data_IF_852352774636
#
_entry.id   IF_852352774636
#
_cell.length_a   1.000
_cell.length_b   1.000
_cell.length_c   1.000
_cell.angle_alpha   90.00
_cell.angle_beta   90.00
_cell.angle_gamma   90.00
#
_symmetry.space_group_name_H-M   'P 1'
#
loop_
_entity.id
_entity.type
_entity.pdbx_description
1 polymer ?
#
# COMPACT_ATOMS: atom_id res chain seq x y z
N UNK A 1 16.60 -35.73 -7.44
CA UNK A 1 15.38 -34.99 -7.02
C UNK A 1 14.88 -33.99 -5.79
N UNK A 2 15.26 -34.72 -4.71
CA UNK A 2 14.24 -33.86 -3.14
C UNK A 2 14.86 -32.24 -3.24
N UNK A 3 16.26 -32.54 -3.78
CA UNK A 3 17.29 -30.89 -3.88
C UNK A 3 16.46 -30.13 -4.96
N UNK A 4 15.86 -29.86 -5.99
CA UNK A 4 15.12 -29.32 -6.60
C UNK A 4 13.82 -28.82 -6.43
N UNK A 5 13.08 -30.20 -5.46
CA UNK A 5 11.54 -29.92 -5.31
C UNK A 5 11.96 -28.44 -3.75
N UNK A 6 12.96 -28.80 -3.03
CA UNK A 6 13.41 -27.75 -1.96
C UNK A 6 13.22 -26.30 -2.52
N UNK A 7 14.13 -26.59 -3.69
CA UNK A 7 13.98 -24.76 -4.22
C UNK A 7 13.26 -24.64 -5.19
N UNK A 8 12.43 -25.43 -5.43
CA UNK A 8 11.05 -24.64 -6.04
C UNK A 8 10.34 -24.14 -4.74
N UNK A 9 10.08 -24.65 -3.86
CA UNK A 9 9.46 -24.46 -2.14
C UNK A 9 9.97 -23.19 -1.80
N UNK A 10 11.33 -22.95 -1.79
CA UNK A 10 11.88 -21.74 -1.54
C UNK A 10 11.69 -20.83 -2.47
N UNK A 11 11.48 -20.73 -3.99
CA UNK A 11 11.33 -19.75 -4.85
C UNK A 11 9.38 -19.20 -4.59
N UNK A 12 8.66 -20.76 -4.42
CA UNK A 12 7.33 -20.27 -4.17
C UNK A 12 7.18 -19.36 -2.59
N UNK A 13 7.93 -19.30 -2.09
CA UNK A 13 7.70 -18.73 -0.78
C UNK A 13 8.23 -17.17 -0.93
N UNK A 14 9.44 -17.44 -1.68
CA UNK A 14 10.00 -15.54 -2.22
C UNK A 14 8.77 -14.92 -2.95
N UNK A 15 8.76 -15.54 -3.51
CA UNK A 15 7.54 -15.11 -5.22
C UNK A 15 6.52 -14.81 -4.07
N UNK A 16 5.52 -15.27 -3.50
CA UNK A 16 4.17 -15.09 -2.66
C UNK A 16 4.64 -13.93 -1.58
N UNK A 17 5.58 -13.75 -0.77
CA UNK A 17 6.20 -12.91 0.31
C UNK A 17 6.37 -11.32 -1.15
N UNK A 18 6.85 -11.63 -1.89
CA UNK A 18 7.21 -10.50 -2.70
C UNK A 18 5.64 -9.83 -3.34
N UNK A 19 4.69 -10.69 -3.64
CA UNK A 19 3.56 -10.05 -4.31
C UNK A 19 2.74 -9.69 -2.66
N UNK A 20 3.02 -10.44 -1.91
CA UNK A 20 2.20 -9.87 -0.65
C UNK A 20 2.89 -8.54 0.13
N UNK A 21 3.97 -8.29 -0.15
CA UNK A 21 4.55 -7.08 -0.13
C UNK A 21 4.27 -6.12 -0.63
N UNK A 22 4.54 -6.33 -2.43
CA UNK A 22 4.11 -5.34 -3.40
C UNK A 22 2.17 -4.82 -3.13
N UNK A 23 1.72 -5.63 -3.12
CA UNK A 23 -0.22 -5.70 -2.90
C UNK A 23 0.17 -4.85 -1.83
N UNK A 24 0.55 -4.44 -0.50
CA UNK A 24 0.46 -3.89 0.19
C UNK A 24 1.44 -2.54 0.42
N UNK A 25 2.17 -2.35 -0.26
CA UNK A 25 2.58 -0.89 -0.89
C UNK A 25 1.97 -0.36 -1.81
N UNK A 26 1.34 -0.94 -3.01
CA UNK A 26 0.20 -0.32 -3.88
C UNK A 26 -1.16 0.10 -3.21
N UNK A 27 -1.27 -0.95 -1.68
CA UNK A 27 -2.64 -0.41 -1.18
C UNK A 27 -2.52 1.05 -1.07
N UNK A 28 -1.27 1.47 0.11
CA UNK A 28 -1.16 3.23 0.39
C UNK A 28 -0.62 3.93 -0.98
N UNK A 29 0.01 3.44 -2.33
CA UNK A 29 0.51 4.38 -3.25
C UNK A 29 -1.23 5.01 -3.70
N UNK A 30 -0.57 6.32 -4.33
CA UNK A 30 -1.60 7.26 -4.92
C UNK A 30 -0.83 8.45 -5.46
N UNK A 31 -1.74 9.31 -6.52
CA UNK A 31 -1.17 10.20 -7.56
C UNK A 31 -2.01 11.62 -6.59
N UNK A 32 -2.70 11.38 -6.30
CA UNK A 32 -3.62 12.54 -5.95
C UNK A 32 -4.64 12.48 -5.07
N UNK A 33 -5.25 12.91 -4.10
CA UNK A 33 -5.67 13.10 -2.68
C UNK A 33 -7.22 11.74 -2.91
N UNK A 34 -7.50 11.92 -4.22
CA UNK A 34 -9.26 11.14 -4.86
C UNK A 34 -8.86 9.92 -4.27
N UNK A 35 -8.23 9.22 -5.41
CA UNK A 35 -7.54 7.81 -5.27
C UNK A 35 -7.29 7.10 -3.33
N UNK A 36 -7.22 8.60 -2.52
CA UNK A 36 -7.22 8.19 -1.18
C UNK A 36 -8.75 7.94 -0.37
N UNK A 37 -9.50 8.77 -0.77
CA UNK A 37 -11.40 8.71 -0.71
C UNK A 37 -11.78 7.36 -0.40
N UNK A 38 -11.23 6.91 -1.87
CA UNK A 38 -11.44 5.61 -1.88
C UNK A 38 -10.78 4.26 -1.07
N UNK A 39 -9.50 4.84 -0.98
CA UNK A 39 -8.75 3.46 0.33
C UNK A 39 -8.79 3.74 1.66
N UNK A 40 -8.94 4.94 2.48
CA UNK A 40 -8.63 5.16 3.91
C UNK A 40 -9.87 5.98 4.08
N UNK A 41 -10.10 5.74 5.64
CA UNK A 41 -11.67 6.23 5.89
C UNK A 41 -10.78 7.63 6.96
N UNK A 42 -10.53 8.47 6.97
CA UNK A 42 -10.38 9.26 8.18
C UNK A 42 -11.54 9.80 9.15
N UNK A 43 -11.07 10.07 10.15
CA UNK A 43 -11.98 10.46 11.34
C UNK A 43 -12.01 12.15 10.98
N UNK A 44 -13.14 12.73 11.75
CA UNK A 44 -13.19 14.41 11.14
C UNK A 44 -12.35 15.08 12.37
N UNK A 45 -11.32 15.66 12.51
CA UNK A 45 -11.48 16.87 10.96
C UNK A 45 -10.20 16.99 9.79
N UNK A 46 -9.56 15.45 9.87
CA UNK A 46 -8.75 15.29 9.00
C UNK A 46 -9.01 14.72 7.80
N UNK A 47 -9.07 14.78 6.41
CA UNK A 47 -9.09 14.61 5.03
C UNK A 47 -8.24 13.58 4.85
N UNK A 48 -8.54 12.68 3.98
CA UNK A 48 -7.70 11.62 3.13
C UNK A 48 -6.79 12.24 2.43
N UNK A 49 -6.07 12.51 2.56
CA UNK A 49 -4.92 13.47 1.11
C UNK A 49 -4.00 12.40 0.78
N UNK A 50 -3.26 12.44 -0.70
CA UNK A 50 -1.90 12.37 -1.22
C UNK A 50 -0.75 12.56 -0.47
N UNK A 51 0.49 12.21 -0.03
CA UNK A 51 1.30 13.00 0.06
C UNK A 51 2.69 11.94 0.21
N UNK A 52 3.76 12.22 -0.65
CA UNK A 52 4.88 11.35 -1.04
C UNK A 52 4.55 9.95 -1.92
N UNK A 53 3.26 9.85 -2.34
CA UNK A 53 2.84 8.71 -2.84
C UNK A 53 2.28 7.87 -2.23
N UNK A 54 1.93 8.37 -1.04
CA UNK A 54 1.23 7.66 -0.12
C UNK A 54 -0.53 8.43 0.71
N UNK A 55 -1.58 7.61 0.91
CA UNK A 55 -2.41 7.92 1.43
C UNK A 55 -2.39 7.79 2.67
N UNK A 56 -2.48 9.43 3.76
CA UNK A 56 -2.71 9.69 5.02
C UNK A 56 -3.83 10.66 5.61
N UNK A 57 -3.88 10.59 6.37
CA UNK A 57 -5.12 11.22 7.39
C UNK A 57 -4.69 12.59 7.34
N UNK A 58 -4.71 14.07 6.84
CA UNK A 58 -4.02 15.61 7.44
C UNK A 58 -5.45 16.04 7.72
N UNK A 59 -4.44 17.59 8.73
CA UNK A 59 -6.00 18.30 8.51
C UNK A 59 -5.93 19.52 7.30
N UNK A 60 -6.89 19.23 6.64
CA UNK A 60 -7.23 20.32 5.33
C UNK A 60 -6.91 21.29 6.28
N UNK A 61 -5.55 21.93 5.59
CA UNK A 61 -5.22 23.10 5.99
C UNK A 61 -6.39 24.28 5.06
N UNK A 62 -6.49 25.26 6.56
CA UNK A 62 -8.31 25.62 6.52
C UNK A 62 -7.47 27.37 6.16
N UNK A 63 -6.73 27.07 4.97
CA UNK A 63 -5.82 28.85 4.38
C UNK A 63 -5.47 28.47 3.25
N UNK A 64 -6.62 28.43 2.24
CA UNK A 64 -6.65 28.57 0.83
C UNK A 64 -8.19 29.83 0.90
#
# INVERSE_FOLDING_TARGET
MANVTKFVYIAIYFLSLFFIAKNDATATFCHDDSHCVTKIKCVLPRTPQCRNEACGCYHSNKFR
#
